data_IF_713275393950
#
_entry.id   IF_713275393950
#
_cell.length_a   1.000
_cell.length_b   1.000
_cell.length_c   1.000
_cell.angle_alpha   90.00
_cell.angle_beta   90.00
_cell.angle_gamma   90.00
#
_symmetry.space_group_name_H-M   'P 1'
#
loop_
_entity.id
_entity.type
_entity.pdbx_description
1 polymer ?
#
# COMPACT_ATOMS: atom_id res chain seq x y z
N UNK A 1 -6.34 -7.58 -24.30
CA UNK A 1 -5.65 -5.96 -23.90
C UNK A 1 -4.51 -5.91 -23.99
N UNK A 2 -3.73 -5.37 -25.10
CA UNK A 2 -2.61 -5.00 -25.34
C UNK A 2 -2.05 -3.43 -24.46
N UNK A 3 -1.05 -3.56 -23.27
CA UNK A 3 -1.22 -3.09 -22.14
C UNK A 3 0.55 -2.20 -23.20
N UNK A 4 -0.07 -0.86 -23.37
CA UNK A 4 0.77 0.02 -24.37
C UNK A 4 1.80 0.65 -23.73
N UNK A 5 3.27 0.88 -23.56
CA UNK A 5 3.89 1.57 -22.63
C UNK A 5 4.61 2.69 -23.74
N UNK A 6 4.32 3.95 -23.48
CA UNK A 6 5.15 4.98 -24.69
C UNK A 6 6.36 4.95 -23.86
N UNK A 7 7.03 4.86 -25.30
CA UNK A 7 8.75 5.12 -25.00
C UNK A 7 8.79 6.58 -25.57
N UNK A 8 8.35 7.64 -24.05
CA UNK A 8 9.14 8.98 -24.16
C UNK A 8 10.38 8.73 -24.03
N UNK A 9 11.34 9.11 -25.27
CA UNK A 9 13.00 9.49 -25.54
C UNK A 9 13.49 10.26 -24.19
N UNK A 10 14.47 9.51 -23.75
CA UNK A 10 15.58 9.79 -23.62
C UNK A 10 15.64 11.18 -22.47
N UNK A 11 14.45 11.09 -21.46
CA UNK A 11 16.12 11.77 -20.12
C UNK A 11 16.27 10.72 -18.83
N UNK A 12 17.72 10.27 -18.67
CA UNK A 12 17.86 8.95 -18.36
C UNK A 12 17.01 8.53 -16.96
N UNK A 13 16.52 8.03 -17.09
CA UNK A 13 15.27 7.54 -15.88
C UNK A 13 16.35 7.28 -15.09
N UNK A 14 16.23 7.96 -13.47
CA UNK A 14 16.89 7.28 -12.39
C UNK A 14 15.52 6.30 -11.91
N UNK A 15 14.93 5.64 -12.61
CA UNK A 15 14.20 4.61 -12.44
C UNK A 15 14.63 3.74 -11.35
N UNK A 16 14.31 4.13 -9.88
CA UNK A 16 14.45 2.72 -9.00
C UNK A 16 13.59 1.65 -9.67
N UNK A 17 14.04 0.61 -9.67
CA UNK A 17 13.11 -0.70 -10.16
C UNK A 17 12.00 -0.76 -9.49
N UNK A 18 10.87 -1.17 -9.49
CA UNK A 18 9.42 -0.65 -9.28
C UNK A 18 8.65 -2.32 -9.10
N UNK A 19 8.43 -2.80 -8.07
CA UNK A 19 7.28 -4.32 -8.37
C UNK A 19 6.09 -3.82 -7.54
N UNK A 20 5.05 -4.15 -8.20
CA UNK A 20 3.69 -4.87 -7.43
C UNK A 20 3.91 -5.14 -5.98
N UNK A 21 3.60 -4.86 -5.50
CA UNK A 21 3.34 -4.75 -3.57
C UNK A 21 1.69 -4.97 -3.36
N UNK A 22 1.28 -5.99 -2.47
CA UNK A 22 -0.23 -6.10 -2.05
C UNK A 22 -0.29 -6.92 -0.80
N UNK A 23 -0.76 -6.45 -0.03
CA UNK A 23 -1.47 -7.16 1.36
C UNK A 23 -2.81 -7.31 1.72
N UNK A 24 -3.42 -8.63 2.07
CA UNK A 24 -4.65 -8.45 2.55
C UNK A 24 -4.93 -8.90 4.54
N UNK A 25 -5.46 -7.76 4.90
CA UNK A 25 -5.71 -8.05 6.25
C UNK A 25 -6.95 -8.55 6.31
N UNK A 26 -6.74 -9.60 7.29
CA UNK A 26 -8.31 -10.10 7.43
C UNK A 26 -8.72 -9.68 9.07
N UNK A 27 -9.97 -10.11 8.82
CA UNK A 27 -10.50 -9.47 9.99
C UNK A 27 -10.13 -9.96 11.55
N UNK A 28 -10.10 -8.84 12.12
CA UNK A 28 -9.45 -9.06 13.85
C UNK A 28 -7.38 -9.29 13.63
N UNK A 29 -7.36 -9.50 12.05
CA UNK A 29 -5.90 -9.37 11.84
C UNK A 29 -5.29 -7.86 12.03
N UNK A 30 -3.63 -7.93 11.90
CA UNK A 30 -2.92 -6.97 11.59
C UNK A 30 -1.76 -7.64 10.44
N UNK A 31 -1.12 -6.98 9.93
CA UNK A 31 -0.20 -7.31 8.81
C UNK A 31 0.78 -6.67 9.25
N UNK A 32 2.24 -6.84 9.42
CA UNK A 32 3.65 -6.43 9.95
C UNK A 32 4.45 -6.55 8.41
N UNK A 33 4.90 -5.63 7.97
CA UNK A 33 5.54 -5.82 6.75
C UNK A 33 7.29 -4.71 7.27
N UNK A 34 8.59 -5.41 7.07
CA UNK A 34 9.59 -4.83 7.27
C UNK A 34 10.23 -4.49 5.40
N UNK A 35 10.12 -3.02 5.22
CA UNK A 35 10.81 -3.23 4.19
C UNK A 35 12.21 -3.50 3.94
N UNK A 36 12.82 -3.31 4.84
CA UNK A 36 14.16 -3.49 5.47
C UNK A 36 15.43 -4.67 4.71
N UNK A 37 14.11 -5.64 4.77
CA UNK A 37 14.73 -7.11 4.60
C UNK A 37 14.80 -7.31 3.15
N UNK A 38 14.02 -6.36 2.27
CA UNK A 38 13.85 -6.51 0.51
C UNK A 38 14.53 -5.25 0.15
N UNK A 39 15.72 -4.69 1.15
CA UNK A 39 16.38 -3.17 0.53
C UNK A 39 15.77 -2.83 -0.37
N UNK A 40 14.42 -2.16 -0.27
CA UNK A 40 13.25 -1.22 -0.55
C UNK A 40 12.81 -0.73 0.37
N UNK A 41 11.80 0.88 -0.22
CA UNK A 41 10.63 0.78 0.55
C UNK A 41 9.20 0.87 -0.22
N UNK A 42 8.14 1.14 0.44
CA UNK A 42 6.99 0.43 -0.23
C UNK A 42 6.44 2.01 0.19
N UNK A 43 5.77 2.14 -1.58
CA UNK A 43 4.68 3.42 -1.96
C UNK A 43 3.66 2.49 -1.37
N UNK A 44 2.69 2.71 -0.48
CA UNK A 44 1.58 2.63 -0.43
C UNK A 44 0.90 3.58 -0.91
N UNK A 45 -0.18 3.11 -1.90
CA UNK A 45 -0.78 4.15 -2.98
C UNK A 45 -2.40 3.58 -3.01
N UNK A 46 -3.08 2.81 -2.45
CA UNK A 46 -4.45 2.10 -2.12
C UNK A 46 -4.77 1.33 -1.06
N UNK A 47 -5.59 1.58 -0.60
CA UNK A 47 -6.73 0.88 0.47
C UNK A 47 -8.27 0.79 0.35
N UNK A 48 -8.55 -0.63 0.10
CA UNK A 48 -9.79 -1.08 -0.43
C UNK A 48 -10.42 -1.98 0.21
N UNK A 49 -11.92 -1.54 0.44
CA UNK A 49 -12.45 -3.20 1.29
C UNK A 49 -12.68 -4.19 0.28
N UNK A 50 -12.05 -5.67 0.94
CA UNK A 50 -12.52 -7.09 0.27
C UNK A 50 -13.95 -6.99 0.07
N UNK A 51 -14.54 -7.71 -0.75
CA UNK A 51 -15.54 -8.24 -0.45
C UNK A 51 -16.26 -8.93 0.62
N UNK A 52 -17.18 -8.55 1.03
CA UNK A 52 -18.08 -9.24 1.92
C UNK A 52 -19.32 -10.11 1.25
N UNK A 53 -19.93 -10.81 1.86
CA UNK A 53 -21.19 -11.37 1.75
C UNK A 53 -22.31 -10.22 1.49
N UNK A 54 -22.71 -10.40 0.90
CA UNK A 54 -24.29 -8.95 0.27
C UNK A 54 -24.74 -9.61 1.40
N UNK A 55 -25.37 -8.81 2.73
CA UNK A 55 -26.55 -8.56 3.25
C UNK A 55 -26.91 -7.61 4.63
N UNK A 56 -25.55 -6.85 4.85
CA UNK A 56 -26.08 -5.84 5.83
C UNK A 56 -26.22 -3.95 4.83
N UNK A 57 -27.21 -3.47 4.51
CA UNK A 57 -27.34 -2.56 4.04
C UNK A 57 -26.43 -1.22 5.01
N UNK A 58 -26.00 -1.50 5.72
CA UNK A 58 -25.52 -0.71 7.27
C UNK A 58 -24.30 -0.63 7.56
N UNK A 59 -23.42 -1.66 7.09
CA UNK A 59 -22.21 -2.08 7.61
C UNK A 59 -21.33 -0.73 8.14
N UNK A 60 -21.11 -0.67 9.38
CA UNK A 60 -20.17 0.43 10.44
C UNK A 60 -19.03 0.74 9.22
N UNK A 61 -18.59 1.90 9.19
CA UNK A 61 -17.75 2.70 8.89
C UNK A 61 -16.61 1.65 8.98
N UNK A 62 -15.33 1.76 8.52
CA UNK A 62 -14.41 0.81 8.36
C UNK A 62 -13.00 1.88 8.59
N UNK A 63 -12.18 1.78 9.44
CA UNK A 63 -11.49 2.73 10.10
C UNK A 63 -10.04 1.52 9.36
N UNK A 64 -9.04 2.28 8.57
CA UNK A 64 -7.64 1.80 8.35
C UNK A 64 -6.81 2.18 8.92
N UNK A 65 -5.95 1.69 9.87
CA UNK A 65 -4.45 2.34 11.13
C UNK A 65 -3.29 1.74 10.09
N UNK A 66 -2.16 2.58 10.54
CA UNK A 66 -1.71 2.92 10.11
C UNK A 66 -0.37 2.10 11.73
N UNK A 67 0.67 1.65 11.72
CA UNK A 67 1.26 1.57 12.95
C UNK A 67 2.60 1.82 12.63
N UNK A 68 4.07 2.51 12.87
CA UNK A 68 4.96 2.50 12.50
C UNK A 68 5.89 2.85 14.35
N UNK A 69 6.05 2.22 15.21
CA UNK A 69 7.46 1.80 15.82
C UNK A 69 6.07 1.83 16.93
N UNK A 70 6.10 3.22 18.12
CA UNK A 70 4.70 2.95 19.12
C UNK A 70 3.68 3.69 18.95
N UNK A 71 3.84 4.59 17.61
CA UNK A 71 3.43 4.92 16.98
C UNK A 71 1.49 4.92 16.26
N UNK A 72 0.30 5.12 16.21
CA UNK A 72 -0.99 4.74 15.66
C UNK A 72 -1.49 5.50 14.66
N UNK A 73 -1.37 5.63 13.68
CA UNK A 73 -1.86 6.66 12.66
C UNK A 73 -3.51 5.85 12.11
N UNK A 74 -4.41 7.05 11.64
CA UNK A 74 -5.28 7.05 11.26
C UNK A 74 -5.28 7.56 9.74
N UNK A 75 -5.39 6.30 8.32
CA UNK A 75 -5.27 6.49 7.53
C UNK A 75 -6.28 7.12 6.75
N UNK A 76 -7.46 6.66 7.49
CA UNK A 76 -8.79 7.26 6.59
C UNK A 76 -10.06 6.06 7.10
N UNK A 77 -11.24 6.54 6.80
CA UNK A 77 -12.44 5.84 7.00
C UNK A 77 -12.52 5.24 5.42
N UNK A 78 -13.01 4.03 5.19
CA UNK A 78 -13.67 3.76 4.46
C UNK A 78 -15.13 3.15 4.76
N UNK A 79 -16.21 3.27 4.05
CA UNK A 79 -17.48 3.08 3.61
C UNK A 79 -17.85 2.23 2.33
N UNK A 80 -18.82 1.22 2.50
CA UNK A 80 -19.27 0.11 1.13
C UNK A 80 -20.09 1.09 -0.15
N UNK A 81 -20.49 2.16 0.69
CA UNK A 81 -21.58 2.20 -0.04
C UNK A 81 -20.91 3.53 -0.71
N UNK A 82 -20.56 4.68 0.01
CA UNK A 82 -20.00 5.95 -0.67
C UNK A 82 -18.55 6.08 -0.63
N UNK A 83 -17.45 5.05 -0.01
CA UNK A 83 -15.96 5.23 0.14
C UNK A 83 -15.06 3.78 0.41
N UNK A 84 -15.75 2.92 -0.94
CA UNK A 84 -14.74 1.43 -0.47
C UNK A 84 -13.75 1.74 -0.86
N UNK A 85 -12.57 2.47 -1.32
CA UNK A 85 -11.53 3.13 -1.10
C UNK A 85 -10.82 4.20 -1.23
N UNK A 86 -9.82 3.98 -0.67
CA UNK A 86 -8.72 5.65 -0.52
C UNK A 86 -7.53 5.59 -1.14
N UNK A 87 -7.02 6.70 -2.12
CA UNK A 87 -5.90 6.20 -2.73
C UNK A 87 -5.24 7.06 -1.22
N UNK A 88 -3.63 6.79 -1.40
CA UNK A 88 -2.62 6.78 -0.29
C UNK A 88 -1.49 6.94 -0.88
N UNK A 89 -0.52 7.90 -0.23
CA UNK A 89 0.45 8.62 -1.11
C UNK A 89 1.67 8.65 -0.34
N UNK A 90 2.22 7.68 0.65
CA UNK A 90 2.80 7.09 1.55
C UNK A 90 3.75 5.90 1.70
N UNK A 91 5.07 6.95 1.64
CA UNK A 91 6.16 5.88 1.23
C UNK A 91 7.08 5.47 3.02
N UNK A 92 6.90 4.03 2.99
CA UNK A 92 7.30 3.36 4.31
C UNK A 92 8.50 2.85 3.97
N UNK A 93 9.49 3.66 4.91
CA UNK A 93 11.21 2.85 4.54
C UNK A 93 11.28 1.62 6.32
N UNK A 94 11.10 2.32 6.95
CA UNK A 94 10.85 1.15 8.19
C UNK A 94 9.84 0.20 8.35
N UNK A 95 9.65 -0.55 9.55
CA UNK A 95 8.45 -1.52 9.75
C UNK A 95 7.08 -0.90 10.37
N UNK A 96 6.17 -1.03 9.92
CA UNK A 96 5.10 -1.19 10.09
C UNK A 96 3.95 -2.12 9.96
N UNK A 97 2.93 -1.49 11.04
CA UNK A 97 1.83 -2.80 10.84
C UNK A 97 0.75 -1.74 10.45
N UNK A 98 -0.24 -2.64 9.32
CA UNK A 98 -1.13 -2.29 8.90
C UNK A 98 -2.29 -3.13 9.48
N UNK A 99 -3.46 -2.34 10.02
CA UNK A 99 -4.72 -2.90 10.78
C UNK A 99 -5.99 -2.46 10.29
N UNK A 100 -7.49 -2.51 10.38
CA UNK A 100 -8.58 -2.00 10.22
C UNK A 100 -9.52 -2.99 11.29
N UNK A 101 -10.67 -1.28 11.17
CA UNK A 101 -11.72 -1.60 12.41
C UNK A 101 -12.95 -2.89 11.81
N UNK A 102 -12.28 -3.13 10.84
CA UNK A 102 -13.83 -3.99 10.28
C UNK A 102 -14.22 -5.24 11.25
N UNK A 103 -15.45 -5.68 10.77
CA UNK A 103 -15.98 -7.00 11.28
C UNK A 103 -16.15 -7.92 10.43
N UNK A 104 -16.06 -7.63 9.26
CA UNK A 104 -16.93 -8.30 8.56
C UNK A 104 -16.02 -8.64 7.43
N UNK A 105 -15.69 -7.56 6.72
CA UNK A 105 -14.74 -7.38 5.49
C UNK A 105 -12.72 -7.19 5.70
N UNK A 106 -12.17 -8.39 4.87
CA UNK A 106 -10.97 -7.77 4.60
C UNK A 106 -10.65 -6.53 3.97
N UNK A 107 -9.73 -5.83 4.19
CA UNK A 107 -9.34 -4.85 3.69
C UNK A 107 -7.72 -5.08 3.11
N UNK A 108 -7.60 -5.00 1.35
CA UNK A 108 -6.56 -5.21 0.99
C UNK A 108 -5.78 -3.42 0.43
N UNK A 109 -4.49 -3.72 0.61
CA UNK A 109 -3.58 -2.40 0.24
C UNK A 109 -2.85 -2.86 -0.86
N UNK A 110 -2.52 -2.03 -1.43
CA UNK A 110 -1.67 -2.17 -2.70
C UNK A 110 -0.71 -1.15 -2.82
N UNK A 111 0.25 -1.06 -3.85
CA UNK A 111 1.47 -0.30 -3.66
C UNK A 111 2.57 -0.55 -4.45
N UNK A 112 3.88 -0.09 -4.28
CA UNK A 112 4.77 -0.59 -4.92
C UNK A 112 5.91 -0.81 -4.27
N UNK A 113 6.96 -1.50 -4.13
CA UNK A 113 8.36 -2.25 -3.58
C UNK A 113 9.17 -0.78 -4.63
N UNK A 114 9.52 0.20 -4.03
CA UNK A 114 10.89 0.80 -4.91
C UNK A 114 11.85 0.76 -4.26
N UNK A 115 13.00 -0.63 -4.87
CA UNK A 115 14.66 -0.97 -4.25
C UNK A 115 15.31 0.34 -4.39
N UNK A 116 16.30 0.31 -3.71
CA UNK A 116 17.16 1.47 -3.02
C UNK A 116 18.29 0.83 -4.97
N UNK A 117 18.64 1.81 -5.95
CA UNK A 117 19.65 1.63 -6.66
C UNK A 117 20.86 1.16 -5.98
N UNK A 118 21.72 0.08 -5.87
CA UNK A 118 22.72 -0.09 -5.25
C UNK A 118 23.76 0.57 -5.91
N UNK A 119 24.51 0.98 -4.99
CA UNK A 119 25.52 2.07 -6.00
C UNK A 119 26.31 2.04 -6.79
N UNK A 120 25.90 2.61 -8.18
CA UNK A 120 26.61 2.71 -8.89
C UNK A 120 26.24 3.51 -10.14
N UNK A 121 25.91 5.12 -9.43
CA UNK A 121 25.88 6.44 -10.61
C UNK A 121 26.93 6.68 -11.36
N UNK A 122 26.81 6.38 -12.81
CA UNK A 122 27.88 6.43 -13.42
C UNK A 122 28.74 8.05 -13.62
N UNK A 123 28.95 8.46 -12.78
CA UNK A 123 29.50 9.99 -13.09
C UNK A 123 30.54 10.15 -11.81
N UNK A 124 31.93 9.47 -12.25
CA UNK A 124 32.91 9.73 -11.61
C UNK A 124 33.81 10.41 -12.87
N UNK A 125 33.86 12.45 -12.50
CA UNK A 125 34.40 13.01 -13.21
C UNK A 125 35.94 12.70 -13.39
#
# INVERSE_FOLDING_TARGET
MKVFYPTFPLLHSIFLPMEFWGAEVKVGESVKVDPTEFEACIHLSQAALGEAKKDKPNEPAVVVYLKVGEQKFVLGTLSREKIPQISLELVLEKEFELSHSSKSASVHFCGYKAYYSGDEYPWHY
#
